data_IF_502991042476
#
_entry.id   IF_502991042476
#
_cell.length_a   1.000
_cell.length_b   1.000
_cell.length_c   1.000
_cell.angle_alpha   90.00
_cell.angle_beta   90.00
_cell.angle_gamma   90.00
#
_symmetry.space_group_name_H-M   'P 1'
#
loop_
_entity.id
_entity.type
_entity.pdbx_description
1 polymer ?
#
# COMPACT_ATOMS: atom_id res chain seq x y z
N UNK A 1 -22.33 1.32 33.70
CA UNK A 1 -20.97 1.73 32.97
C UNK A 1 -20.27 1.00 33.50
N UNK A 2 -20.35 -0.27 32.39
CA UNK A 2 -19.81 -1.63 32.20
C UNK A 2 -18.49 -0.81 32.08
N UNK A 3 -17.33 -1.59 32.71
CA UNK A 3 -15.92 -0.69 32.07
C UNK A 3 -15.44 -1.09 30.92
N UNK A 4 -15.08 -0.85 30.09
CA UNK A 4 -14.49 -0.82 28.99
C UNK A 4 -13.23 -1.25 29.48
N UNK A 5 -12.77 -2.96 29.24
CA UNK A 5 -11.64 -3.94 28.88
C UNK A 5 -11.12 -2.70 28.29
N UNK A 6 -9.76 -2.54 28.39
CA UNK A 6 -9.31 -1.61 27.61
C UNK A 6 -8.71 -2.24 26.20
N UNK A 7 -9.27 -2.03 25.43
CA UNK A 7 -8.60 -2.95 23.80
C UNK A 7 -7.26 -3.21 23.46
N UNK A 8 -7.23 -4.50 23.76
CA UNK A 8 -5.81 -5.29 23.57
C UNK A 8 -5.33 -5.08 21.85
N UNK A 9 -4.28 -4.97 21.66
CA UNK A 9 -3.66 -5.13 20.64
C UNK A 9 -3.04 -6.14 20.51
N UNK A 10 -3.50 -7.10 19.35
CA UNK A 10 -2.85 -8.24 19.24
C UNK A 10 -1.52 -8.24 18.15
N UNK A 11 -0.98 -8.60 18.03
CA UNK A 11 0.26 -9.49 16.89
C UNK A 11 -0.08 -10.41 16.47
N UNK A 12 -0.47 -10.85 14.78
CA UNK A 12 -0.75 -12.12 14.31
C UNK A 12 -0.15 -12.47 13.27
N UNK A 13 0.91 -13.23 13.69
CA UNK A 13 2.06 -13.93 12.13
C UNK A 13 1.20 -14.57 11.05
N UNK A 14 1.15 -14.48 10.12
CA UNK A 14 0.73 -15.16 8.98
C UNK A 14 1.74 -16.04 8.35
N UNK A 15 1.69 -17.65 8.31
CA UNK A 15 2.98 -18.19 8.16
C UNK A 15 2.54 -19.38 7.49
N UNK A 16 3.01 -20.36 6.33
CA UNK A 16 2.75 -21.16 5.68
C UNK A 16 3.77 -22.62 5.82
N UNK A 17 5.04 -22.24 5.10
CA UNK A 17 5.93 -23.25 5.15
C UNK A 17 7.53 -23.06 4.34
N UNK A 18 7.86 -21.62 5.31
CA UNK A 18 9.05 -20.84 5.30
C UNK A 18 9.60 -20.38 6.69
N UNK A 19 10.30 -21.46 6.92
CA UNK A 19 10.88 -21.10 8.31
C UNK A 19 11.80 -20.16 8.01
N UNK A 20 12.85 -19.66 7.30
CA UNK A 20 14.27 -19.20 7.72
C UNK A 20 13.19 -17.61 8.08
N UNK A 21 11.93 -17.09 6.54
CA UNK A 21 11.79 -15.90 6.71
C UNK A 21 10.82 -15.66 8.22
N UNK A 22 10.12 -16.43 8.83
CA UNK A 22 9.41 -16.67 9.90
C UNK A 22 9.89 -16.70 11.14
N UNK A 23 11.90 -16.90 10.70
CA UNK A 23 12.70 -17.13 12.13
C UNK A 23 13.03 -15.15 11.87
N UNK A 24 13.16 -14.73 11.25
CA UNK A 24 13.46 -13.23 10.78
C UNK A 24 12.73 -12.42 11.12
N UNK A 25 11.94 -12.88 10.69
CA UNK A 25 10.47 -11.12 11.37
C UNK A 25 10.03 -11.73 13.08
N UNK A 26 10.43 -13.16 13.60
CA UNK A 26 10.00 -13.48 15.31
C UNK A 26 11.44 -12.76 15.51
N UNK A 27 12.65 -12.73 15.09
CA UNK A 27 13.71 -12.12 15.94
C UNK A 27 13.43 -10.21 15.45
N UNK A 28 12.76 -10.11 14.75
CA UNK A 28 12.69 -8.44 14.87
C UNK A 28 11.34 -8.03 15.48
N UNK A 29 10.48 -8.78 15.84
CA UNK A 29 8.85 -8.66 16.63
C UNK A 29 9.97 -8.65 17.96
N UNK A 30 10.66 -9.64 18.55
CA UNK A 30 10.93 -9.90 19.81
C UNK A 30 12.07 -8.80 20.51
N UNK A 31 12.85 -8.18 19.35
CA UNK A 31 13.62 -6.85 19.46
C UNK A 31 13.04 -5.47 19.55
N UNK A 32 11.83 -5.54 19.31
CA UNK A 32 10.97 -4.33 18.97
C UNK A 32 10.76 -3.75 20.29
N UNK A 33 10.11 -2.51 20.40
CA UNK A 33 9.49 -1.71 21.55
C UNK A 33 8.14 -2.35 21.83
N UNK A 34 7.95 -2.12 22.72
CA UNK A 34 6.15 -2.38 23.99
C UNK A 34 6.56 -1.67 24.97
N UNK A 35 5.07 -1.06 25.07
CA UNK A 35 4.88 0.02 26.09
C UNK A 35 5.25 -0.32 27.58
N UNK A 36 5.33 0.18 28.39
CA UNK A 36 5.98 -0.44 29.61
C UNK A 36 4.38 -1.32 30.49
N UNK A 37 4.25 -2.01 31.00
CA UNK A 37 3.15 -2.98 31.81
C UNK A 37 1.77 -3.44 30.47
N UNK A 38 1.69 -2.98 29.53
CA UNK A 38 1.42 -2.82 28.07
C UNK A 38 1.38 -4.81 27.50
N UNK A 39 0.24 -5.62 27.67
CA UNK A 39 0.21 -6.86 27.18
C UNK A 39 -0.20 -7.26 26.07
N UNK A 40 0.31 -7.29 25.59
CA UNK A 40 0.94 -7.84 24.10
C UNK A 40 0.48 -9.37 23.67
N UNK A 41 -0.30 -9.62 23.55
CA UNK A 41 -0.53 -11.13 22.40
C UNK A 41 -0.44 -11.14 21.39
N UNK A 42 0.22 -12.52 21.22
CA UNK A 42 1.07 -12.67 19.88
C UNK A 42 0.33 -14.16 19.53
N UNK A 43 -0.27 -14.40 18.47
CA UNK A 43 -0.66 -15.02 17.88
C UNK A 43 0.36 -15.67 16.48
N UNK A 44 0.66 -16.80 16.17
CA UNK A 44 1.03 -17.25 15.12
C UNK A 44 0.34 -18.29 14.81
N UNK A 45 -0.40 -17.99 13.13
CA UNK A 45 -1.01 -18.95 12.47
C UNK A 45 -0.50 -19.44 11.28
N UNK A 46 -0.67 -20.53 11.34
CA UNK A 46 0.41 -21.82 10.60
C UNK A 46 -0.81 -22.43 9.75
N UNK A 47 -0.80 -22.23 8.46
CA UNK A 47 -1.51 -22.62 7.17
C UNK A 47 -0.73 -24.01 7.03
N UNK A 48 -1.91 -25.34 6.72
CA UNK A 48 -0.71 -26.51 6.78
C UNK A 48 -0.03 -26.91 5.40
N UNK A 49 0.76 -26.94 6.10
CA UNK A 49 2.26 -27.51 5.00
C UNK A 49 2.70 -29.00 5.35
N UNK A 50 3.41 -29.31 4.94
CA UNK A 50 4.35 -30.60 5.37
C UNK A 50 5.71 -30.24 5.72
N UNK A 51 6.13 -29.42 5.99
CA UNK A 51 7.50 -28.70 6.50
C UNK A 51 7.04 -28.27 8.09
N UNK A 52 7.31 -29.17 8.48
CA UNK A 52 7.42 -29.64 10.39
C UNK A 52 8.43 -28.14 10.83
N UNK A 53 9.18 -27.65 10.13
CA UNK A 53 10.36 -26.77 10.62
C UNK A 53 9.82 -25.44 10.89
N UNK A 54 9.04 -25.09 10.30
CA UNK A 54 7.72 -23.55 10.44
C UNK A 54 6.93 -23.89 12.17
N UNK A 55 6.38 -24.84 12.25
CA UNK A 55 5.80 -25.17 13.43
C UNK A 55 7.23 -25.45 15.13
N UNK A 56 7.95 -26.25 14.07
CA UNK A 56 9.14 -25.84 15.26
C UNK A 56 9.77 -24.66 15.54
N UNK A 57 10.06 -23.72 14.64
CA UNK A 57 10.32 -22.41 14.80
C UNK A 57 9.30 -21.61 15.71
N UNK A 58 8.17 -21.52 15.88
CA UNK A 58 7.17 -20.85 16.05
C UNK A 58 7.19 -21.31 18.23
N UNK A 59 6.94 -22.55 18.02
CA UNK A 59 7.29 -23.40 19.10
C UNK A 59 8.52 -22.97 20.29
N UNK A 60 9.90 -22.97 19.66
CA UNK A 60 10.89 -22.62 20.05
C UNK A 60 10.95 -21.09 20.59
N UNK A 61 10.33 -20.19 19.50
CA UNK A 61 10.13 -18.26 20.09
C UNK A 61 9.51 -18.60 21.75
N UNK A 62 10.53 -17.76 22.06
CA UNK A 62 10.00 -17.10 23.54
C UNK A 62 9.36 -15.98 23.55
N UNK A 63 8.26 -15.66 24.29
CA UNK A 63 7.60 -14.18 24.26
C UNK A 63 7.49 -13.99 25.67
N UNK A 64 7.80 -13.04 25.75
CA UNK A 64 7.30 -12.33 27.47
C UNK A 64 6.54 -11.10 27.44
N UNK A 65 5.95 -10.71 26.45
CA UNK A 65 5.76 -9.64 26.69
C UNK A 65 3.92 -9.91 26.60
N UNK A 66 3.25 -10.61 26.67
CA UNK A 66 2.03 -11.32 26.96
C UNK A 66 2.08 -12.76 26.52
N UNK A 67 0.35 -13.19 26.31
CA UNK A 67 -0.03 -14.55 25.82
C UNK A 67 0.74 -14.90 24.65
N UNK A 68 1.40 -15.73 24.44
CA UNK A 68 1.84 -16.75 22.58
C UNK A 68 0.59 -17.58 22.45
N UNK A 69 0.08 -17.96 21.19
CA UNK A 69 -0.74 -18.71 21.26
C UNK A 69 -0.40 -19.24 19.52
N UNK A 70 -0.02 -20.32 19.25
CA UNK A 70 0.10 -20.98 17.91
C UNK A 70 -0.97 -21.96 17.69
N UNK A 71 -1.44 -21.60 16.57
CA UNK A 71 -2.74 -21.84 15.59
C UNK A 71 -2.39 -22.70 14.07
N UNK A 72 -2.84 -23.80 14.31
CA UNK A 72 -2.31 -24.74 12.98
C UNK A 72 -3.84 -24.82 12.67
N UNK A 73 -3.97 -25.94 11.20
CA UNK A 73 -4.72 -26.04 10.56
C UNK A 73 -4.54 -27.58 10.02
N UNK A 74 -5.76 -28.09 10.21
CA UNK A 74 -5.47 -29.61 9.98
C UNK A 74 -6.10 -29.33 8.35
N UNK A 75 -6.07 -28.74 7.62
CA UNK A 75 -6.58 -28.80 5.89
C UNK A 75 -5.79 -26.98 5.46
N UNK A 76 -5.60 -27.13 4.41
CA UNK A 76 -4.88 -25.80 3.73
C UNK A 76 -6.18 -24.69 3.54
N UNK A 77 -5.91 -23.81 4.14
CA UNK A 77 -6.83 -22.51 3.74
C UNK A 77 -6.58 -21.68 2.35
N UNK A 78 -5.22 -21.51 2.18
CA UNK A 78 -4.78 -20.74 1.40
C UNK A 78 -4.82 -19.63 1.72
N UNK A 79 -4.33 -18.50 0.83
CA UNK A 79 -3.31 -17.00 1.45
C UNK A 79 -5.21 -16.77 1.89
N UNK A 80 -5.66 -16.17 1.08
CA UNK A 80 -7.12 -15.48 1.23
C UNK A 80 -7.67 -15.73 2.14
N UNK A 81 -8.41 -17.01 2.75
CA UNK A 81 -8.96 -17.54 3.90
C UNK A 81 -8.63 -17.31 5.16
N UNK A 82 -6.81 -17.90 5.14
CA UNK A 82 -5.85 -17.78 6.04
C UNK A 82 -5.85 -16.14 6.62
N UNK A 83 -5.52 -14.91 5.54
CA UNK A 83 -5.96 -13.73 6.21
C UNK A 83 -6.74 -13.07 6.57
N UNK A 84 -7.84 -13.96 6.17
CA UNK A 84 -9.25 -13.52 6.55
C UNK A 84 -9.83 -13.90 8.10
N UNK A 85 -8.90 -15.23 8.59
CA UNK A 85 -9.08 -15.87 9.90
C UNK A 85 -8.40 -15.05 11.18
N UNK A 86 -7.29 -14.77 10.05
CA UNK A 86 -6.48 -13.92 10.98
C UNK A 86 -6.89 -12.72 11.44
N UNK A 87 -7.30 -11.81 10.33
CA UNK A 87 -7.83 -10.63 11.17
C UNK A 87 -9.40 -10.67 11.78
N UNK A 88 -9.79 -11.90 11.56
CA UNK A 88 -11.02 -11.57 12.60
C UNK A 88 -10.78 -12.08 14.30
N UNK A 89 -9.64 -12.22 14.57
CA UNK A 89 -9.29 -12.27 15.70
C UNK A 89 -8.91 -10.16 16.20
N UNK A 90 -9.34 -9.90 15.59
CA UNK A 90 -9.63 -7.87 15.86
C UNK A 90 -10.75 -8.14 16.77
N UNK A 91 -11.84 -9.12 16.49
CA UNK A 91 -13.33 -9.50 17.37
C UNK A 91 -12.63 -10.15 18.66
N UNK A 92 -12.00 -10.84 19.39
CA UNK A 92 -11.62 -11.58 20.73
C UNK A 92 -10.34 -9.86 21.14
N UNK A 93 -9.98 -9.27 20.34
CA UNK A 93 -8.79 -8.47 20.89
C UNK A 93 -8.63 -6.60 20.61
N UNK A 94 -10.23 -6.32 20.33
CA UNK A 94 -10.34 -4.79 20.04
C UNK A 94 -9.93 -4.49 18.64
N UNK A 95 -8.33 -4.75 18.50
CA UNK A 95 -7.67 -4.29 17.42
C UNK A 95 -6.55 -5.32 17.04
N UNK A 96 -5.66 -5.59 15.93
CA UNK A 96 -5.15 -6.61 15.70
C UNK A 96 -3.85 -5.83 14.40
N UNK A 97 -2.66 -6.29 14.04
CA UNK A 97 -1.11 -6.06 13.74
C UNK A 97 -0.90 -7.17 12.99
N UNK A 98 -1.75 -7.24 11.30
CA UNK A 98 -1.52 -8.73 10.58
C UNK A 98 0.36 -8.36 10.22
N UNK A 99 1.09 -9.67 9.83
CA UNK A 99 2.76 -9.39 10.03
C UNK A 99 2.60 -10.84 8.64
N UNK A 100 3.31 -10.69 7.47
CA UNK A 100 3.17 -11.77 6.48
C UNK A 100 4.96 -12.40 7.08
N UNK A 101 4.68 -13.98 6.79
CA UNK A 101 6.59 -14.29 7.51
C UNK A 101 7.48 -13.73 6.84
N UNK A 102 7.33 -13.52 5.85
CA UNK A 102 8.36 -12.77 5.13
C UNK A 102 9.00 -11.09 5.20
N UNK A 103 8.16 -10.82 6.26
CA UNK A 103 8.57 -8.92 6.55
C UNK A 103 9.63 -8.96 7.89
N UNK A 104 10.07 -7.88 7.82
CA UNK A 104 10.93 -7.40 9.06
C UNK A 104 10.20 -5.71 10.07
N UNK A 105 9.96 -6.32 11.11
CA UNK A 105 9.46 -4.46 11.63
C UNK A 105 11.01 -3.67 12.10
N UNK A 106 10.57 -2.42 12.39
CA UNK A 106 11.31 -1.65 13.13
C UNK A 106 11.29 -1.82 14.49
N UNK A 107 12.19 -1.36 15.32
CA UNK A 107 11.72 -1.37 16.53
C UNK A 107 10.59 -0.59 17.41
N UNK A 108 9.80 0.56 16.46
CA UNK A 108 8.71 1.25 16.92
C UNK A 108 7.54 0.92 16.14
N UNK A 109 7.65 0.00 15.41
CA UNK A 109 6.25 -0.69 14.64
C UNK A 109 5.05 -0.78 15.55
N UNK A 110 5.02 -1.05 16.74
CA UNK A 110 4.08 -1.47 17.51
C UNK A 110 3.51 -0.04 18.28
N UNK A 111 4.38 0.43 18.59
CA UNK A 111 4.10 2.20 19.23
C UNK A 111 3.21 3.07 18.28
N UNK A 112 3.65 3.12 17.40
CA UNK A 112 3.15 3.88 15.78
C UNK A 112 1.73 3.10 15.80
N UNK A 113 1.89 1.45 15.39
CA UNK A 113 0.36 1.32 15.44
C UNK A 113 -0.77 1.66 16.04
N UNK A 114 -0.16 1.57 17.48
CA UNK A 114 -0.96 1.61 18.73
C UNK A 114 -1.81 3.38 18.14
N UNK A 115 -0.90 3.84 18.22
CA UNK A 115 -1.10 5.75 17.96
C UNK A 115 -1.94 6.13 16.59
N UNK A 116 -1.45 5.00 15.43
CA UNK A 116 -2.46 5.54 14.50
C UNK A 116 -3.89 4.86 14.61
N UNK A 117 -4.24 3.77 15.00
CA UNK A 117 -4.91 2.91 15.43
C UNK A 117 -6.51 4.06 16.50
N UNK A 118 -5.82 4.29 17.40
CA UNK A 118 -6.15 5.63 18.52
C UNK A 118 -6.34 6.59 17.69
N UNK A 119 -5.88 7.31 17.02
CA UNK A 119 -5.97 8.21 15.67
C UNK A 119 -7.10 8.09 14.56
N UNK A 120 -7.27 6.68 14.70
CA UNK A 120 -7.78 6.73 13.49
C UNK A 120 -9.55 5.94 13.77
N UNK A 121 -9.44 5.72 15.49
CA UNK A 121 -10.70 5.06 15.52
C UNK A 121 -12.11 5.09 15.04
N UNK A 122 -12.12 6.44 15.42
CA UNK A 122 -13.88 7.54 15.07
C UNK A 122 -13.68 7.63 13.64
N UNK A 123 -12.57 7.61 13.17
CA UNK A 123 -12.74 8.17 11.54
C UNK A 123 -13.38 6.78 10.50
N UNK A 124 -14.77 7.16 9.99
CA UNK A 124 -15.65 6.08 8.77
C UNK A 124 -15.07 6.37 7.74
N UNK A 125 -13.92 7.22 7.45
CA UNK A 125 -13.33 7.28 5.85
C UNK A 125 -12.00 6.51 6.14
N UNK A 126 -11.15 6.03 7.07
CA UNK A 126 -10.25 5.27 7.35
C UNK A 126 -10.74 3.28 7.65
N UNK A 127 -10.31 2.77 6.88
CA UNK A 127 -10.60 1.54 6.88
C UNK A 127 -9.18 0.69 6.77
N UNK A 128 -8.24 1.20 7.43
CA UNK A 128 -7.18 0.46 8.20
C UNK A 128 -6.24 1.55 8.25
N UNK A 129 -5.02 0.56 8.98
CA UNK A 129 -3.47 1.64 8.63
C UNK A 129 -2.40 0.37 8.31
N UNK A 130 -1.51 1.29 7.62
CA UNK A 130 -0.20 0.71 6.91
C UNK A 130 1.06 0.89 8.25
N UNK A 131 1.32 -0.40 8.37
CA UNK A 131 3.05 0.12 8.43
C UNK A 131 3.97 0.27 7.20
N UNK A 132 4.00 -0.22 6.10
CA UNK A 132 4.64 -0.10 4.91
C UNK A 132 4.21 1.22 4.24
N UNK A 133 5.30 2.08 3.90
CA UNK A 133 5.86 3.24 2.72
C UNK A 133 5.94 2.96 1.57
N UNK A 134 4.96 3.23 0.52
CA UNK A 134 5.31 2.85 -0.83
C UNK A 134 6.52 4.17 -0.97
N UNK A 135 7.23 3.69 -2.16
CA UNK A 135 8.29 4.56 -2.54
C UNK A 135 8.21 4.42 -4.28
N UNK A 136 7.20 3.29 -4.31
CA UNK A 136 7.21 3.11 -6.02
C UNK A 136 5.34 3.24 -6.09
N UNK A 137 4.94 3.75 -7.58
CA UNK A 137 3.89 3.47 -7.89
C UNK A 137 3.79 1.76 -8.55
N UNK A 138 2.75 1.16 -7.96
CA UNK A 138 2.90 -0.36 -8.16
C UNK A 138 2.31 -0.56 -9.71
N UNK A 139 1.59 0.36 -10.24
CA UNK A 139 0.91 -0.09 -11.48
C UNK A 139 1.81 0.28 -12.43
N UNK A 140 2.38 1.28 -12.30
CA UNK A 140 3.63 2.01 -13.53
C UNK A 140 4.52 1.28 -13.51
N UNK A 141 5.20 0.67 -12.37
CA UNK A 141 7.03 1.13 -11.79
C UNK A 141 7.94 2.08 -11.66
N UNK A 142 6.88 3.70 -11.30
CA UNK A 142 7.95 4.65 -11.27
C UNK A 142 8.00 5.08 -9.59
N UNK A 143 8.78 5.90 -9.21
CA UNK A 143 9.00 6.24 -8.09
C UNK A 143 7.73 7.25 -7.81
N UNK A 144 7.38 6.82 -6.71
CA UNK A 144 6.27 7.99 -5.95
C UNK A 144 6.56 8.55 -4.75
N UNK A 145 6.36 9.68 -4.33
CA UNK A 145 6.81 10.59 -3.35
C UNK A 145 5.70 10.95 -3.04
N UNK A 146 4.98 11.12 -1.68
CA UNK A 146 3.58 11.46 -1.36
C UNK A 146 4.24 13.24 -0.79
N UNK A 147 3.09 14.08 -1.05
CA UNK A 147 3.10 15.46 -0.67
C UNK A 147 3.46 15.67 0.66
N UNK A 148 4.74 16.49 1.02
CA UNK A 148 5.09 16.79 2.39
C UNK A 148 4.19 17.57 2.47
N UNK A 149 3.39 17.87 3.22
CA UNK A 149 2.43 18.58 4.25
C UNK A 149 2.68 19.02 5.67
N UNK A 150 3.58 18.15 6.35
CA UNK A 150 3.92 18.66 7.55
C UNK A 150 3.43 17.88 8.76
N UNK A 151 2.34 16.71 8.28
CA UNK A 151 2.16 15.36 9.15
C UNK A 151 3.18 13.96 9.08
N UNK A 152 3.01 13.15 10.04
CA UNK A 152 4.07 12.06 9.75
C UNK A 152 2.70 10.60 9.11
N UNK A 153 2.40 11.17 8.49
CA UNK A 153 0.99 10.20 7.98
C UNK A 153 0.79 10.55 6.10
N UNK A 154 -0.01 10.11 5.80
CA UNK A 154 -0.69 10.26 4.25
C UNK A 154 -1.66 9.29 4.06
N UNK A 155 -2.24 9.65 2.93
CA UNK A 155 -3.53 8.47 3.24
C UNK A 155 -3.62 8.38 1.15
N UNK A 156 -4.37 6.64 1.09
CA UNK A 156 -3.70 6.09 -0.14
C UNK A 156 -5.26 5.34 0.00
N UNK A 157 -5.84 4.72 -1.11
CA UNK A 157 -6.97 3.69 -1.32
C UNK A 157 -6.57 3.03 -1.74
N UNK A 158 -5.71 2.48 -1.12
CA UNK A 158 -4.75 0.60 -1.33
C UNK A 158 -4.37 0.61 -0.08
N UNK A 159 -4.74 -1.19 0.34
CA UNK A 159 -4.70 -1.66 1.52
C UNK A 159 -3.04 -2.34 0.88
N UNK A 160 -2.49 -2.38 2.14
CA UNK A 160 -0.87 -3.21 1.83
C UNK A 160 -1.03 -4.60 3.16
N UNK A 161 -0.15 -5.72 2.28
CA UNK A 161 -0.02 -6.50 2.57
C UNK A 161 1.19 -6.63 3.68
N UNK A 162 2.00 -6.10 3.64
CA UNK A 162 3.29 -5.81 4.17
C UNK A 162 3.31 -4.77 4.97
N UNK A 163 2.31 -5.38 5.92
CA UNK A 163 2.60 -5.26 8.01
C UNK A 163 1.16 -4.32 7.54
N UNK A 164 0.34 -4.19 8.53
CA UNK A 164 -1.32 -3.76 8.78
C UNK A 164 -1.81 -3.72 10.20
N UNK A 165 -2.52 -3.03 10.45
CA UNK A 165 -3.08 -3.04 11.17
C UNK A 165 -4.61 -2.21 11.25
N UNK A 166 -5.70 -3.15 12.01
CA UNK A 166 -7.16 -2.58 12.28
C UNK A 166 -8.06 -2.58 13.45
N UNK A 167 -8.51 -1.59 13.49
CA UNK A 167 -9.50 -2.27 14.79
C UNK A 167 -11.00 -2.94 14.18
N UNK A 168 -11.14 -3.87 15.11
CA UNK A 168 -12.30 -4.55 15.51
C UNK A 168 -13.20 -3.76 14.50
N UNK A 169 -13.82 -2.51 14.70
CA UNK A 169 -14.76 -1.76 13.52
C UNK A 169 -14.33 -1.63 12.24
N UNK A 170 -13.46 -1.37 12.01
CA UNK A 170 -12.50 -1.39 10.70
C UNK A 170 -12.52 -2.61 9.76
N UNK A 171 -11.91 -3.92 10.52
CA UNK A 171 -12.19 -4.96 9.86
C UNK A 171 -13.34 -5.59 9.77
N UNK A 172 -14.28 -5.25 11.00
CA UNK A 172 -15.66 -5.94 11.02
C UNK A 172 -16.46 -5.40 9.54
N UNK A 173 -16.17 -4.28 9.05
CA UNK A 173 -16.72 -3.30 8.22
C UNK A 173 -16.47 -3.97 7.04
N UNK A 174 -14.90 -4.66 6.55
CA UNK A 174 -14.76 -5.06 5.32
C UNK A 174 -15.49 -6.56 4.80
N UNK A 175 -15.39 -6.54 6.08
CA UNK A 175 -15.90 -8.70 6.31
C UNK A 175 -16.89 -8.60 6.10
N UNK A 176 -18.18 -7.46 6.64
CA UNK A 176 -19.49 -7.40 6.15
C UNK A 176 -19.43 -7.40 4.72
N UNK A 177 -19.21 -6.67 4.13
CA UNK A 177 -19.22 -6.19 2.54
C UNK A 177 -18.57 -7.16 1.65
N UNK A 178 -17.73 -8.20 2.56
CA UNK A 178 -17.30 -9.10 1.94
C UNK A 178 -18.17 -9.58 1.36
N UNK A 179 -18.77 -10.32 2.58
CA UNK A 179 -19.79 -11.08 2.94
C UNK A 179 -21.48 -10.87 1.92
N UNK A 180 -21.54 -9.70 1.79
CA UNK A 180 -22.91 -8.82 0.75
C UNK A 180 -22.36 -9.24 -0.69
N UNK A 181 -20.93 -9.12 -0.53
CA UNK A 181 -20.80 -9.23 -2.14
C UNK A 181 -20.47 -10.51 -2.63
N UNK A 182 -20.44 -11.20 -1.87
CA UNK A 182 -20.16 -12.98 -2.12
C UNK A 182 -18.72 -13.72 -2.57
N UNK A 183 -18.10 -14.15 -2.09
CA UNK A 183 -16.68 -14.76 -2.16
C UNK A 183 -16.87 -14.90 -4.04
N UNK A 184 -15.31 -14.60 -4.55
CA UNK A 184 -15.36 -14.54 -5.87
C UNK A 184 -16.41 -13.98 -7.19
N UNK A 185 -17.01 -13.12 -6.38
CA UNK A 185 -17.62 -12.01 -7.25
C UNK A 185 -16.64 -11.00 -7.93
N UNK A 186 -17.11 -11.11 -9.27
CA UNK A 186 -16.84 -10.23 -10.54
C UNK A 186 -16.66 -8.34 -9.85
N UNK A 187 -15.63 -7.85 -10.36
CA UNK A 187 -15.41 -6.18 -9.80
C UNK A 187 -15.49 -5.46 -10.81
N UNK A 188 -15.98 -6.18 -11.82
CA UNK A 188 -16.25 -5.46 -13.05
C UNK A 188 -16.65 -3.27 -13.03
N UNK A 189 -17.88 -3.72 -11.99
CA UNK A 189 -18.81 -1.94 -11.29
C UNK A 189 -17.46 -1.04 -10.65
N UNK A 190 -16.54 -1.79 -10.14
CA UNK A 190 -15.55 -1.05 -9.62
C UNK A 190 -14.17 -0.08 -10.15
N UNK A 191 -14.45 0.98 -10.08
CA UNK A 191 -13.36 1.78 -10.92
C UNK A 191 -11.91 1.27 -9.57
N UNK A 192 -11.14 0.06 -10.10
CA UNK A 192 -10.28 -0.34 -9.50
C UNK A 192 -9.24 -0.87 -10.64
N UNK A 193 -7.99 -0.45 -10.40
CA UNK A 193 -6.43 -0.75 -11.48
C UNK A 193 -6.57 -1.94 -12.23
N UNK A 194 -6.74 -1.75 -13.18
CA UNK A 194 -6.52 -2.76 -14.04
C UNK A 194 -5.50 -4.40 -13.81
N UNK A 195 -4.16 -3.56 -13.13
CA UNK A 195 -3.22 -4.57 -12.44
C UNK A 195 -3.75 -5.30 -11.37
N UNK A 196 -4.45 -4.67 -10.72
CA UNK A 196 -5.10 -5.02 -9.37
C UNK A 196 -6.48 -6.03 -9.71
N UNK A 197 -7.32 -5.67 -10.37
CA UNK A 197 -8.32 -6.22 -11.42
C UNK A 197 -7.50 -7.43 -11.65
N UNK A 198 -6.48 -7.73 -12.62
CA UNK A 198 -6.00 -8.55 -12.69
C UNK A 198 -5.49 -9.98 -12.01
N UNK A 199 -5.32 -9.57 -10.71
CA UNK A 199 -4.83 -10.85 -9.57
C UNK A 199 -6.17 -11.64 -9.60
N UNK A 200 -5.35 -12.92 -9.26
CA UNK A 200 -6.15 -14.32 -8.74
C UNK A 200 -7.26 -13.88 -7.81
N UNK A 201 -8.17 -14.65 -7.86
CA UNK A 201 -9.39 -14.53 -7.07
C UNK A 201 -9.24 -14.67 -5.71
N UNK A 202 -7.92 -15.86 -5.55
CA UNK A 202 -7.16 -16.13 -4.04
C UNK A 202 -6.92 -14.47 -3.22
N UNK A 203 -6.73 -14.09 -4.07
CA UNK A 203 -6.24 -12.53 -3.59
C UNK A 203 -7.37 -12.04 -2.35
N UNK A 204 -7.03 -11.75 -1.01
CA UNK A 204 -8.00 -11.34 -0.50
C UNK A 204 -7.75 -9.49 -0.68
N UNK A 205 -6.34 -8.72 -0.99
CA UNK A 205 -6.24 -7.81 -0.86
C UNK A 205 -6.98 -6.83 -2.11
N UNK A 206 -7.00 -7.63 -2.95
CA UNK A 206 -7.77 -7.41 -4.29
C UNK A 206 -9.12 -6.71 -3.82
N UNK A 207 -10.26 -7.77 -2.98
CA UNK A 207 -11.50 -6.90 -2.64
C UNK A 207 -11.07 -6.19 -1.64
N UNK A 208 -10.42 -5.97 -0.66
CA UNK A 208 -10.14 -5.13 0.28
C UNK A 208 -9.78 -3.85 -0.32
N UNK A 209 -9.20 -3.68 -1.77
CA UNK A 209 -9.22 -2.56 -2.32
C UNK A 209 -10.42 -1.99 -3.09
N UNK A 210 -11.05 -3.16 -3.50
CA UNK A 210 -12.55 -2.40 -3.90
C UNK A 210 -13.49 -2.06 -3.05
N UNK A 211 -13.18 -2.62 -1.69
CA UNK A 211 -14.16 -1.85 -0.50
C UNK A 211 -13.83 -0.65 -0.45
N UNK A 212 -12.66 -0.23 -0.17
CA UNK A 212 -11.76 0.76 0.31
C UNK A 212 -12.65 2.15 -1.04
N UNK A 213 -12.21 1.93 -2.84
CA UNK A 213 -13.03 2.55 -3.46
C UNK A 213 -14.20 2.44 -3.29
N UNK A 214 -15.54 1.49 -3.66
CA UNK A 214 -16.28 1.83 -3.50
C UNK A 214 -17.18 2.17 -2.01
N UNK A 215 -16.47 2.16 -0.82
CA UNK A 215 -17.02 3.14 0.30
C UNK A 215 -16.15 4.56 0.03
N UNK A 216 -15.42 4.72 -0.64
CA UNK A 216 -14.43 6.52 -0.48
C UNK A 216 -13.73 6.58 0.91
N UNK A 217 -12.80 5.42 1.31
CA UNK A 217 -12.31 5.13 2.27
C UNK A 217 -10.94 5.07 1.96
N UNK A 218 -10.00 5.00 2.74
CA UNK A 218 -8.34 5.63 2.95
C UNK A 218 -8.07 4.35 3.85
N UNK A 219 -6.34 3.85 3.40
CA UNK A 219 -5.79 3.48 4.43
C UNK A 219 -4.70 5.00 5.13
N UNK A 220 -4.54 4.85 6.51
CA UNK A 220 -3.35 5.52 6.87
C UNK A 220 -1.88 5.52 6.50
N UNK A 221 -0.74 5.55 6.08
CA UNK A 221 0.06 5.20 5.66
C UNK A 221 1.72 6.08 6.45
N UNK A 222 2.23 5.46 6.81
CA UNK A 222 3.52 6.51 7.64
C UNK A 222 4.33 6.52 6.16
N UNK A 223 4.96 7.85 7.18
CA UNK A 223 5.78 8.16 5.84
C UNK A 223 7.14 7.61 6.00
N UNK A 224 7.54 7.39 7.19
CA UNK A 224 8.94 6.18 7.36
C UNK A 224 8.40 4.95 7.59
N UNK A 225 9.15 3.93 6.41
CA UNK A 225 8.32 2.43 7.08
C UNK A 225 8.60 2.04 8.40
N UNK A 226 7.66 1.46 8.83
CA UNK A 226 7.79 0.21 10.07
C UNK A 226 7.91 -1.05 9.54
N UNK A 227 7.95 -1.51 8.21
CA UNK A 227 8.18 -2.67 8.06
C UNK A 227 8.71 -2.73 6.80
N UNK A 228 9.38 -3.84 6.18
CA UNK A 228 9.71 -3.93 4.73
C UNK A 228 10.08 -5.74 4.41
N UNK A 229 9.50 -5.94 3.23
CA UNK A 229 9.97 -7.50 2.93
C UNK A 229 11.21 -7.27 2.45
N UNK A 230 11.75 -8.87 2.63
CA UNK A 230 12.56 -9.34 1.39
C UNK A 230 12.90 -9.65 0.36
N UNK A 231 14.29 -9.52 -0.33
CA UNK A 231 14.55 -10.56 -1.52
C UNK A 231 13.99 -11.77 -1.38
N UNK A 232 13.99 -12.67 -0.60
CA UNK A 232 13.36 -13.88 -0.51
C UNK A 232 12.60 -14.86 -1.55
N UNK A 233 12.67 -14.99 -2.34
CA UNK A 233 11.95 -16.18 -3.44
C UNK A 233 10.40 -16.25 -2.48
N UNK A 234 9.93 -15.52 -3.04
CA UNK A 234 7.94 -15.66 -2.47
C UNK A 234 7.36 -16.94 -3.40
N UNK A 235 6.36 -17.14 -2.57
CA UNK A 235 5.64 -18.47 -3.61
C UNK A 235 4.44 -17.70 -4.78
N UNK A 236 4.59 -16.53 -4.71
CA UNK A 236 4.34 -15.60 -6.07
C UNK A 236 4.70 -14.67 -6.54
N UNK A 237 6.27 -15.06 -5.80
CA UNK A 237 7.48 -13.94 -7.08
C UNK A 237 8.26 -14.94 -7.62
N UNK A 238 8.67 -14.81 -9.16
CA UNK A 238 9.15 -15.85 -9.67
C UNK A 238 10.89 -15.58 -9.84
N UNK A 239 11.46 -15.06 -8.93
CA UNK A 239 13.12 -14.67 -8.46
C UNK A 239 12.88 -14.13 -7.39
N UNK A 240 14.20 -13.26 -6.75
CA UNK A 240 14.48 -12.63 -5.89
C UNK A 240 14.26 -10.90 -6.73
N UNK A 241 13.81 -10.59 -6.14
CA UNK A 241 13.73 -8.54 -6.32
C UNK A 241 13.80 -7.71 -5.40
N UNK A 242 14.01 -6.89 -5.10
CA UNK A 242 14.30 -5.74 -3.96
C UNK A 242 13.69 -4.37 -4.37
N UNK A 243 12.87 -4.55 -5.25
CA UNK A 243 11.66 -3.43 -6.20
C UNK A 243 11.17 -2.82 -5.39
N UNK A 244 10.20 -3.35 -4.31
CA UNK A 244 8.76 -2.98 -3.15
C UNK A 244 10.20 -2.96 -1.68
N UNK A 245 11.44 -3.48 -1.26
CA UNK A 245 12.16 -2.67 -0.63
C UNK A 245 12.12 -1.55 -0.07
N UNK A 246 12.32 -0.86 1.00
CA UNK A 246 12.15 0.61 1.27
C UNK A 246 12.77 0.50 2.70
N UNK A 247 13.33 1.54 2.77
CA UNK A 247 14.19 1.99 4.12
C UNK A 247 13.18 1.95 5.47
N UNK A 248 14.66 1.36 5.97
CA UNK A 248 13.54 1.24 7.83
C UNK A 248 14.24 2.34 8.68
N UNK A 249 13.18 2.87 9.16
CA UNK A 249 13.70 3.52 10.71
C UNK A 249 14.64 2.76 11.47
N UNK A 250 15.11 3.40 12.37
CA UNK A 250 15.83 2.94 13.42
C UNK A 250 16.04 3.48 15.21
N UNK A 251 14.64 4.66 14.81
CA UNK A 251 14.22 5.58 15.73
C UNK A 251 13.27 4.49 16.70
N UNK A 252 13.53 5.25 17.74
CA UNK A 252 12.54 4.37 19.10
C UNK A 252 12.05 5.70 19.83
N UNK A 253 10.53 5.45 20.20
CA UNK A 253 9.89 6.08 21.07
C UNK A 253 9.00 7.44 20.76
N UNK A 254 9.42 7.79 19.31
CA UNK A 254 8.77 8.95 18.83
C UNK A 254 7.84 9.34 19.19
N UNK A 255 7.13 10.30 19.24
CA UNK A 255 5.52 11.00 19.19
C UNK A 255 5.40 11.48 17.93
N UNK A 256 4.40 10.57 17.01
CA UNK A 256 3.81 11.10 16.23
C UNK A 256 2.51 12.16 15.51
N UNK A 257 2.60 12.69 14.43
CA UNK A 257 2.01 13.98 14.43
C UNK A 257 1.18 13.45 13.38
N UNK A 258 -0.07 13.02 13.26
CA UNK A 258 -1.05 13.07 12.48
C UNK A 258 -2.14 13.45 12.06
N UNK A 259 -2.14 14.09 10.69
CA UNK A 259 -3.24 14.85 9.87
C UNK A 259 -4.17 14.13 9.94
N UNK A 260 -5.66 14.63 9.74
CA UNK A 260 -6.70 13.96 9.01
C UNK A 260 -6.89 13.59 7.92
N UNK A 261 -7.42 13.44 7.20
CA UNK A 261 -8.11 13.54 5.71
C UNK A 261 -8.02 14.43 4.94
N UNK A 262 -9.29 15.13 6.01
CA UNK A 262 -9.30 16.35 5.52
C UNK A 262 -8.45 17.78 5.61
N UNK A 263 -7.63 17.54 6.53
CA UNK A 263 -6.60 18.43 6.79
C UNK A 263 -5.44 18.11 6.09
N UNK A 264 -5.17 16.72 5.45
CA UNK A 264 -3.95 16.61 4.31
C UNK A 264 -4.09 17.13 3.16
N UNK A 265 -3.31 16.89 2.78
CA UNK A 265 -2.72 17.89 0.72
C UNK A 265 -2.18 16.02 0.38
N UNK A 266 -1.91 15.34 1.13
CA UNK A 266 -1.72 14.02 0.63
C UNK A 266 -2.44 12.87 0.91
N UNK A 267 -3.83 13.33 0.04
CA UNK A 267 -4.39 11.65 -0.43
C UNK A 267 -4.44 11.70 -1.53
N UNK A 268 -4.29 9.80 -1.41
CA UNK A 268 -4.27 9.48 -3.16
C UNK A 268 -5.19 8.92 -3.06
N UNK A 269 -5.83 8.29 -4.46
CA UNK A 269 -6.98 7.28 -4.73
C UNK A 269 -6.13 5.96 -5.24
N UNK A 270 -6.74 5.13 -5.61
CA UNK A 270 -6.14 3.59 -6.17
C UNK A 270 -5.29 4.13 -7.03
N UNK A 271 -5.06 4.93 -7.54
CA UNK A 271 -4.19 4.96 -8.89
C UNK A 271 -2.94 5.90 -8.36
N UNK A 272 -2.72 6.16 -7.47
CA UNK A 272 -1.55 6.90 -6.86
C UNK A 272 -1.95 8.17 -7.39
N UNK A 273 -3.24 8.77 -7.64
CA UNK A 273 -3.66 10.51 -8.16
C UNK A 273 -3.73 10.99 -6.86
N UNK A 274 -2.87 12.39 -6.97
CA UNK A 274 -3.51 13.42 -5.53
C UNK A 274 -5.31 13.78 -5.74
N UNK A 275 -6.00 13.34 -5.13
CA UNK A 275 -7.30 14.02 -4.91
C UNK A 275 -7.08 15.30 -4.19
N UNK A 276 -6.54 15.71 -3.78
CA UNK A 276 -6.38 17.30 -3.29
C UNK A 276 -6.03 18.46 -5.16
N UNK A 277 -5.77 17.81 -5.72
CA UNK A 277 -5.40 18.30 -7.00
C UNK A 277 -7.05 18.54 -8.00
N UNK A 278 -7.52 17.54 -7.51
CA UNK A 278 -9.02 18.38 -8.07
C UNK A 278 -9.56 19.27 -7.69
N UNK A 279 -9.40 19.38 -6.05
CA UNK A 279 -9.76 20.97 -5.56
C UNK A 279 -9.03 22.00 -6.27
N UNK A 280 -7.79 21.81 -6.22
CA UNK A 280 -7.18 23.32 -6.88
C UNK A 280 -7.27 23.10 -8.38
N UNK A 281 -7.41 22.33 -9.03
CA UNK A 281 -7.61 22.66 -10.52
C UNK A 281 -9.07 23.57 -10.54
N UNK A 282 -10.05 22.96 -9.96
CA UNK A 282 -11.33 23.13 -9.56
C UNK A 282 -11.83 25.03 -9.27
N UNK A 283 -10.59 25.34 -8.19
CA UNK A 283 -10.13 26.40 -7.69
C UNK A 283 -10.07 27.50 -8.93
N UNK A 284 -8.77 27.02 -9.19
CA UNK A 284 -8.28 27.66 -10.53
C UNK A 284 -8.71 28.30 -11.81
N UNK A 285 -9.51 26.81 -12.34
CA UNK A 285 -10.15 26.82 -13.68
C UNK A 285 -11.80 27.35 -13.23
N UNK A 286 -11.96 27.56 -11.97
CA UNK A 286 -13.75 27.81 -11.95
C UNK A 286 -14.40 26.41 -12.77
N UNK A 287 -14.08 25.67 -12.46
CA UNK A 287 -14.47 24.24 -12.83
C UNK A 287 -15.37 23.60 -11.41
N UNK A 288 -15.67 22.39 -12.26
CA UNK A 288 -16.31 21.30 -10.88
C UNK A 288 -15.35 20.27 -10.51
N UNK A 289 -15.45 19.65 -9.37
CA UNK A 289 -13.91 18.73 -8.92
C UNK A 289 -14.61 17.53 -9.12
N UNK A 290 -16.04 17.64 -9.38
CA UNK A 290 -16.27 15.87 -10.14
C UNK A 290 -15.80 15.52 -11.62
N UNK A 291 -15.85 16.99 -12.28
CA UNK A 291 -15.73 17.02 -13.62
C UNK A 291 -14.36 16.41 -13.75
N UNK A 292 -13.38 16.49 -12.92
CA UNK A 292 -11.85 16.58 -12.90
C UNK A 292 -11.44 15.20 -12.79
N UNK A 293 -10.43 14.34 -14.06
CA UNK A 293 -9.55 13.46 -13.02
C UNK A 293 -7.83 14.33 -13.46
N UNK A 294 -7.92 13.19 -12.42
CA UNK A 294 -5.82 13.34 -12.47
C UNK A 294 -5.58 12.03 -12.62
N UNK A 295 -4.42 11.59 -13.80
CA UNK A 295 -3.68 11.18 -14.56
C UNK A 295 -2.47 11.36 -14.70
N UNK A 296 -1.29 11.68 -13.86
CA UNK A 296 -0.35 12.19 -14.11
C UNK A 296 0.75 11.10 -14.19
N UNK A 297 0.41 9.79 -13.49
CA UNK A 297 1.01 8.65 -13.70
C UNK A 297 0.91 8.48 -15.50
N UNK A 298 -0.39 8.74 -15.98
CA UNK A 298 -0.69 8.27 -17.47
C UNK A 298 -0.77 6.65 -17.43
N UNK A 299 -1.55 6.59 -16.80
CA UNK A 299 -2.33 4.68 -16.54
C UNK A 299 -3.38 4.37 -17.34
N UNK A 300 -4.58 5.66 -16.58
CA UNK A 300 -5.59 5.36 -16.93
C UNK A 300 -6.18 5.38 -18.59
N UNK A 301 -6.71 4.37 -18.76
CA UNK A 301 -7.31 4.04 -20.54
C UNK A 301 -8.24 4.97 -20.78
N UNK A 302 -8.02 5.37 -21.93
CA UNK A 302 -9.02 6.24 -22.62
C UNK A 302 -10.55 5.71 -22.61
N UNK A 303 -11.04 4.65 -22.53
CA UNK A 303 -12.14 3.97 -21.83
C UNK A 303 -12.72 4.31 -20.85
N UNK A 304 -11.99 4.66 -19.69
CA UNK A 304 -11.59 4.66 -18.47
C UNK A 304 -11.94 6.42 -17.58
N UNK A 305 -11.53 7.11 -18.72
CA UNK A 305 -12.07 8.71 -18.90
C UNK A 305 -13.37 8.99 -19.29
N UNK A 306 -14.45 7.84 -19.61
CA UNK A 306 -15.62 8.11 -20.05
C UNK A 306 -16.58 9.60 -19.10
N UNK A 307 -17.03 10.25 -19.12
CA UNK A 307 -17.83 11.12 -18.36
C UNK A 307 -16.72 12.12 -17.64
N UNK A 308 -15.59 12.28 -17.53
CA UNK A 308 -14.92 13.49 -16.71
C UNK A 308 -14.56 14.23 -18.11
N UNK A 309 -15.05 15.50 -18.32
CA UNK A 309 -14.77 16.79 -19.13
C UNK A 309 -13.46 16.92 -18.99
N UNK A 310 -12.52 17.17 -17.62
CA UNK A 310 -11.54 17.69 -17.68
C UNK A 310 -10.38 16.48 -17.34
N UNK A 311 -9.48 16.62 -18.00
CA UNK A 311 -8.42 15.23 -17.82
C UNK A 311 -7.29 16.09 -17.50
N UNK A 312 -6.67 16.16 -16.26
CA UNK A 312 -4.74 16.01 -16.05
C UNK A 312 -3.70 15.69 -15.86
N UNK A 313 -3.70 15.10 -17.42
CA UNK A 313 -2.42 13.79 -17.59
C UNK A 313 -1.38 14.16 -18.13
N UNK A 314 -0.07 13.11 -18.21
CA UNK A 314 1.23 12.99 -18.82
C UNK A 314 0.98 12.60 -19.86
N UNK A 315 -0.45 12.24 -20.45
CA UNK A 315 -0.89 11.50 -22.16
C UNK A 315 -0.74 12.28 -23.17
N UNK A 316 -0.30 12.05 -24.46
CA UNK A 316 -0.63 13.08 -25.50
C UNK A 316 -1.96 12.58 -26.02
N UNK A 317 -2.65 13.28 -25.85
CA UNK A 317 -4.37 12.65 -26.02
C UNK A 317 -4.86 14.07 -27.09
N UNK A 318 -5.58 13.95 -28.32
CA UNK A 318 -6.30 14.40 -29.10
C UNK A 318 -7.15 15.36 -28.80
N UNK A 319 -6.88 15.96 -27.56
CA UNK A 319 -8.16 16.86 -27.00
C UNK A 319 -7.63 18.39 -27.02
N UNK A 320 -8.60 19.52 -26.74
CA UNK A 320 -8.13 20.80 -26.85
C UNK A 320 -7.66 21.23 -25.15
N UNK A 321 -5.78 21.49 -25.52
CA UNK A 321 -5.08 21.75 -24.12
C UNK A 321 -5.80 22.99 -23.59
N UNK A 322 -6.37 23.21 -22.36
CA UNK A 322 -6.27 24.63 -21.69
C UNK A 322 -5.13 25.51 -20.96
N UNK A 323 -4.09 24.26 -20.41
CA UNK A 323 -3.05 24.59 -19.34
C UNK A 323 -2.35 23.28 -19.89
N UNK A 324 -0.67 23.62 -19.26
CA UNK A 324 0.35 22.59 -19.66
C UNK A 324 1.63 22.89 -18.41
N UNK A 325 2.08 22.16 -17.64
CA UNK A 325 2.86 21.92 -16.27
C UNK A 325 4.27 21.02 -17.39
N UNK A 326 5.44 21.48 -16.44
CA UNK A 326 6.53 21.07 -16.76
C UNK A 326 6.49 19.85 -15.79
N UNK A 327 7.71 18.84 -16.12
CA UNK A 327 8.15 17.28 -15.03
C UNK A 327 9.64 17.68 -14.21
N UNK A 328 9.19 18.94 -13.60
CA UNK A 328 10.36 19.57 -12.56
C UNK A 328 10.82 19.24 -11.68
N UNK A 329 9.92 19.31 -10.73
CA UNK A 329 9.59 19.41 -9.16
C UNK A 329 9.81 18.04 -8.71
N UNK A 330 9.39 17.10 -7.55
CA UNK A 330 9.18 16.35 -6.73
C UNK A 330 8.37 16.83 -5.75
N UNK A 331 7.19 15.74 -5.23
CA UNK A 331 6.77 15.11 -5.79
C UNK A 331 6.45 15.51 -7.11
N UNK A 332 5.45 14.83 -8.39
CA UNK A 332 4.98 15.17 -9.50
C UNK A 332 3.95 16.14 -9.25
N UNK A 333 2.66 16.11 -8.08
CA UNK A 333 1.96 17.13 -7.90
C UNK A 333 2.66 18.58 -7.57
N UNK A 334 3.87 19.14 -7.24
CA UNK A 334 4.28 19.99 -6.69
C UNK A 334 4.67 20.89 -8.34
N UNK A 335 4.76 20.18 -9.40
CA UNK A 335 4.62 20.92 -11.03
C UNK A 335 3.33 21.72 -11.17
N UNK A 336 2.61 20.90 -10.62
CA UNK A 336 0.79 21.44 -10.46
C UNK A 336 0.33 22.35 -9.48
N UNK A 337 1.18 22.20 -8.19
CA UNK A 337 0.71 22.97 -6.89
C UNK A 337 2.04 24.13 -7.35
N UNK A 338 2.40 24.65 -7.71
CA UNK A 338 3.41 25.76 -8.09
C UNK A 338 3.51 26.35 -9.57
N UNK A 339 2.46 25.88 -9.87
CA UNK A 339 2.19 26.27 -11.45
C UNK A 339 3.13 26.63 -12.14
N UNK A 340 4.20 25.36 -12.44
CA UNK A 340 5.41 25.40 -13.45
C UNK A 340 5.33 25.15 -15.05
N UNK A 341 4.96 25.75 -15.64
CA UNK A 341 4.92 25.78 -16.67
C UNK A 341 5.67 24.92 -17.79
N UNK A 342 5.32 24.13 -18.45
CA UNK A 342 6.08 22.87 -19.25
C UNK A 342 5.12 22.48 -20.17
N UNK A 343 5.45 20.76 -20.95
CA UNK A 343 4.78 20.09 -21.58
C UNK A 343 4.74 19.02 -21.60
N UNK A 344 4.52 18.40 -20.37
CA UNK A 344 5.06 17.28 -19.59
C UNK A 344 3.65 16.91 -18.80
N UNK A 345 2.52 17.90 -18.77
CA UNK A 345 1.33 17.62 -18.20
C UNK A 345 0.61 18.72 -18.94
N UNK A 346 -0.76 18.11 -19.18
CA UNK A 346 -1.76 18.78 -20.00
C UNK A 346 -3.15 18.60 -19.43
N UNK A 347 -3.67 19.88 -19.21
CA UNK A 347 -4.96 19.97 -18.66
C UNK A 347 -5.99 20.28 -19.48
N UNK A 348 -6.84 18.46 -20.11
CA UNK A 348 -7.44 18.81 -21.38
C UNK A 348 -9.05 19.03 -21.34
N UNK A 349 -9.51 19.91 -22.00
CA UNK A 349 -10.94 19.67 -22.35
C UNK A 349 -11.21 18.64 -23.19
N UNK A 350 -11.77 17.40 -22.95
CA UNK A 350 -12.14 16.10 -23.20
C UNK A 350 -13.36 16.18 -24.37
N UNK A 351 -14.26 17.19 -23.97
CA UNK A 351 -15.69 17.35 -24.87
C UNK A 351 -15.10 18.23 -26.10
N UNK A 352 -14.08 18.62 -26.38
CA UNK A 352 -13.06 19.75 -27.52
C UNK A 352 -12.22 18.92 -28.06
N UNK A 353 -12.33 18.34 -29.62
CA UNK A 353 -11.01 17.86 -30.49
C UNK A 353 -10.11 19.19 -30.09
N UNK A 354 -8.68 18.47 -30.10
CA UNK A 354 -7.40 19.12 -30.69
C UNK A 354 -6.22 18.71 -30.86
N UNK A 355 -5.07 18.72 -30.86
CA UNK A 355 -4.10 18.51 -31.83
C UNK A 355 -3.27 17.62 -30.86
N UNK A 356 -2.90 16.84 -30.59
CA UNK A 356 -2.21 15.93 -29.71
C UNK A 356 -0.47 16.26 -29.20
N UNK A 357 -0.09 17.01 -28.28
CA UNK A 357 0.72 17.40 -28.20
C UNK A 357 2.10 15.84 -28.54
N UNK A 358 3.32 16.92 -28.62
CA UNK A 358 4.50 15.83 -28.85
C UNK A 358 4.80 15.57 -27.71
N UNK A 359 4.99 14.10 -27.12
CA UNK A 359 5.71 13.93 -25.65
C UNK A 359 6.54 12.87 -26.28
N UNK A 360 7.95 12.99 -25.71
CA UNK A 360 8.94 12.36 -25.48
C UNK A 360 8.88 11.51 -24.11
N UNK A 361 8.29 10.24 -24.84
CA UNK A 361 8.57 8.93 -23.79
C UNK A 361 9.63 9.18 -22.72
N UNK A 362 10.88 9.12 -23.35
CA UNK A 362 12.41 8.64 -22.65
C UNK A 362 12.62 9.76 -22.03
N UNK A 363 12.33 10.97 -22.07
CA UNK A 363 12.00 11.86 -21.09
C UNK A 363 11.60 11.63 -19.80
N UNK A 364 10.52 11.05 -19.88
CA UNK A 364 9.89 10.81 -18.19
C UNK A 364 10.79 9.75 -17.54
N UNK A 365 11.40 8.49 -18.41
CA UNK A 365 12.02 7.52 -17.81
C UNK A 365 13.87 8.35 -17.47
N UNK A 366 13.97 9.24 -18.36
CA UNK A 366 15.49 9.79 -17.86
C UNK A 366 14.92 11.09 -16.93
N UNK A 367 14.02 11.42 -16.81
CA UNK A 367 13.36 12.17 -15.46
C UNK A 367 14.01 11.24 -14.47
N UNK A 368 13.20 9.96 -14.25
CA UNK A 368 13.19 9.44 -13.34
C UNK A 368 15.02 8.53 -12.59
N UNK A 369 15.38 8.30 -13.37
CA UNK A 369 16.88 7.73 -13.28
C UNK A 369 17.67 8.20 -13.97
N UNK A 370 17.99 9.53 -14.10
CA UNK A 370 18.95 10.62 -15.02
C UNK A 370 20.40 10.39 -13.88
N UNK A 371 20.26 10.02 -12.39
CA UNK A 371 21.19 9.94 -11.83
C UNK A 371 22.28 8.40 -12.24
N UNK A 372 21.51 7.77 -13.07
CA UNK A 372 22.28 6.39 -13.65
C UNK A 372 22.84 6.86 -15.01
N UNK A 373 24.33 6.47 -14.69
CA UNK A 373 25.07 6.35 -15.91
C UNK A 373 24.94 5.51 -17.22
N UNK A 374 24.50 6.04 -18.32
CA UNK A 374 24.76 5.12 -19.69
C UNK A 374 25.15 3.82 -19.25
N UNK A 375 26.69 3.82 -18.98
CA UNK A 375 27.06 2.78 -18.81
C UNK A 375 26.37 1.94 -17.73
N UNK A 376 26.24 1.90 -16.68
CA UNK A 376 25.38 1.44 -15.41
C UNK A 376 24.36 1.14 -15.99
N UNK A 377 23.59 1.78 -17.10
CA UNK A 377 22.07 1.17 -17.72
C UNK A 377 21.97 -0.06 -18.42
N UNK A 378 23.56 0.43 -19.13
CA UNK A 378 23.96 -0.86 -20.49
C UNK A 378 23.80 -2.51 -19.51
N UNK A 379 24.59 -2.25 -18.14
CA UNK A 379 24.91 -3.08 -17.46
C UNK A 379 24.45 -3.91 -16.85
N UNK A 380 23.07 -2.91 -16.65
CA UNK A 380 21.71 -3.53 -16.11
C UNK A 380 20.85 -4.17 -16.86
N UNK A 381 20.19 -4.22 -18.45
CA UNK A 381 19.80 -4.58 -19.29
C UNK A 381 20.44 -5.51 -20.16
N UNK A 382 21.74 -5.57 -19.62
CA UNK A 382 22.86 -6.72 -19.79
C UNK A 382 23.07 -8.05 -18.74
N UNK A 383 22.50 -7.43 -17.94
CA UNK A 383 22.34 -8.57 -16.61
C UNK A 383 21.04 -8.92 -16.64
N UNK A 384 20.10 -8.19 -16.77
CA UNK A 384 18.39 -8.61 -17.11
C UNK A 384 18.33 -9.64 -18.26
N UNK A 385 18.65 -9.33 -19.64
CA UNK A 385 18.84 -10.34 -20.65
C UNK A 385 19.91 -11.41 -20.42
N UNK A 386 20.72 -11.54 -19.76
CA UNK A 386 21.57 -12.64 -19.30
C UNK A 386 20.77 -13.88 -18.52
N UNK A 387 20.10 -12.98 -17.60
CA UNK A 387 18.70 -13.93 -16.73
C UNK A 387 18.22 -14.13 -17.41
N UNK A 388 17.06 -14.07 -18.26
CA UNK A 388 16.03 -14.45 -18.88
C UNK A 388 17.05 -15.18 -19.56
N UNK A 389 18.45 -15.21 -20.28
CA UNK A 389 18.34 -16.46 -21.29
C UNK A 389 18.94 -17.72 -20.65
N UNK A 390 19.71 -17.46 -19.30
CA UNK A 390 20.06 -18.59 -18.27
C UNK A 390 19.59 -18.01 -16.60
N UNK A 391 18.38 -18.91 -16.96
CA UNK A 391 18.38 -18.16 -15.32
C UNK A 391 19.34 -18.94 -14.47
N UNK A 392 19.19 -18.79 -13.17
CA UNK A 392 20.30 -19.32 -12.33
C UNK A 392 19.17 -20.11 -11.73
N UNK A 393 19.62 -21.63 -11.88
CA UNK A 393 19.09 -22.99 -10.85
C UNK A 393 19.64 -22.75 -9.31
N UNK A 394 18.45 -22.48 -9.01
CA UNK A 394 18.90 -22.00 -7.37
C UNK A 394 18.75 -23.27 -7.21
N UNK A 395 20.27 -23.56 -6.35
CA UNK A 395 20.33 -24.96 -5.45
C UNK A 395 20.36 -24.73 -3.95
#
# INVERSE_FOLDING_TARGET
MAGLETDKTAIVIIAYNREKPLRRLLSSVKTADYPDKCEVPLIISIDKSDNGEVLKAASEFDWKYGEKRILTHDKRLGLRRHVLECGDHSGEYGNVILLEDDLFVMPDFYNYALAALEFTACDERIGGVSLYNHLLNVHVREPFFPVEDGFDNYYLQLASSWGQAYTAGQWKGFREWLEKRGEGSELCDTDIPENVRSWSDSSWLKYNIAYLIEKDMYFLYPRSSLTTNFMSQGEHSGGESCDLQVPLGVFRGVRYRFGKLYESRSGYDAFFENTALKELMAQRYSLKPSDICIDLYGYRKKTELKGRRYLLSSQALPFKILDSYARTLRPLDCNIIYNINGEDFFLYDTDTEGKAPGVDKAERYLYNYRALSSARMLAMIKRTCLNKLFPKTVS
#
